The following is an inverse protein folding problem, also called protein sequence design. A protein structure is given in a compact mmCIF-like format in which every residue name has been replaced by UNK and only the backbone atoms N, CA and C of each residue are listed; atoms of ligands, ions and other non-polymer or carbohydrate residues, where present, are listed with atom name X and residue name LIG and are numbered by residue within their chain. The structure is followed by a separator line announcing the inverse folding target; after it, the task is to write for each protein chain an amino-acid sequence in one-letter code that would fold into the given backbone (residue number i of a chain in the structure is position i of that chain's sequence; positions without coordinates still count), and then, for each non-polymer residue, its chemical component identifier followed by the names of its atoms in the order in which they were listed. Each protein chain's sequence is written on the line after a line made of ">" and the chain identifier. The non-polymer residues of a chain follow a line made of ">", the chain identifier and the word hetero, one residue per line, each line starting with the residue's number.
data_IF_495748017930
#
_entry.id   IF_495748017930
#
_cell.length_a   1.000
_cell.length_b   1.000
_cell.length_c   1.000
_cell.angle_alpha   90.00
_cell.angle_beta   90.00
_cell.angle_gamma   90.00
#
_symmetry.space_group_name_H-M   'P 1'
#
loop_
_entity.id
_entity.type
_entity.pdbx_description
1 polymer ?
#
# COMPACT_ATOMS: atom_id res chain seq x y z
N UNK A 1 -21.38 -16.44 48.44
CA UNK A 1 -21.47 -16.45 47.09
C UNK A 1 -22.10 -15.38 46.37
N UNK A 2 -21.66 -13.88 45.67
CA UNK A 2 -22.61 -13.64 44.77
C UNK A 2 -23.20 -13.93 43.89
N UNK A 3 -24.52 -14.03 43.17
CA UNK A 3 -25.00 -14.70 41.98
C UNK A 3 -23.98 -14.57 40.60
N UNK A 4 -23.59 -13.41 40.58
CA UNK A 4 -22.21 -13.17 39.52
C UNK A 4 -20.93 -14.00 40.13
N UNK A 5 -20.47 -14.29 41.07
CA UNK A 5 -19.35 -15.35 41.33
C UNK A 5 -19.81 -16.55 40.75
N UNK A 6 -20.99 -16.87 41.09
CA UNK A 6 -22.03 -18.07 40.55
C UNK A 6 -21.84 -18.08 39.14
N UNK A 7 -22.05 -17.50 38.39
CA UNK A 7 -21.92 -17.18 36.89
C UNK A 7 -20.22 -17.48 36.63
N UNK A 8 -19.93 -16.99 37.09
CA UNK A 8 -18.38 -16.89 36.63
C UNK A 8 -17.79 -18.40 36.91
N UNK A 9 -17.79 -19.10 38.01
CA UNK A 9 -17.47 -20.20 38.40
C UNK A 9 -17.82 -21.16 37.30
N UNK A 10 -19.35 -21.00 36.74
CA UNK A 10 -20.04 -21.83 35.41
C UNK A 10 -19.19 -21.86 34.84
N UNK A 11 -19.29 -20.86 34.59
CA UNK A 11 -18.42 -19.86 32.78
C UNK A 11 -16.72 -21.02 33.00
N UNK A 12 -16.37 -20.24 33.86
CA UNK A 12 -15.16 -21.18 33.66
C UNK A 12 -14.32 -22.52 34.25
N UNK A 13 -15.69 -23.24 34.38
CA UNK A 13 -15.70 -24.83 34.78
C UNK A 13 -16.22 -25.19 33.31
N UNK A 14 -17.34 -24.34 32.49
CA UNK A 14 -17.35 -24.96 30.99
C UNK A 14 -16.50 -24.89 30.09
N UNK A 15 -15.60 -23.87 30.11
CA UNK A 15 -14.13 -23.61 29.30
C UNK A 15 -13.21 -24.47 29.92
N UNK A 16 -13.37 -25.16 30.57
CA UNK A 16 -12.36 -25.97 31.41
C UNK A 16 -10.84 -25.32 31.92
N UNK A 17 -11.36 -24.14 32.69
CA UNK A 17 -10.26 -23.31 32.92
C UNK A 17 -10.42 -23.17 34.97
N UNK A 18 -9.09 -22.95 34.74
CA UNK A 18 -9.06 -23.26 36.59
C UNK A 18 -10.01 -21.99 37.34
N UNK A 19 -11.23 -22.48 37.77
CA UNK A 19 -12.11 -21.82 38.40
C UNK A 19 -11.31 -20.68 39.79
N UNK A 20 -10.30 -20.74 40.31
CA UNK A 20 -9.53 -19.89 41.22
C UNK A 20 -8.90 -18.94 40.55
N UNK A 21 -9.04 -19.09 39.23
CA UNK A 21 -8.37 -17.75 38.54
C UNK A 21 -9.21 -16.63 38.51
N UNK A 22 -10.78 -17.41 38.33
CA UNK A 22 -12.17 -15.76 38.24
C UNK A 22 -12.59 -16.19 39.00
N UNK A 23 -12.32 -16.68 40.30
CA UNK A 23 -13.11 -16.37 41.55
C UNK A 23 -11.91 -14.93 41.92
N UNK A 24 -12.37 -13.99 42.29
CA UNK A 24 -12.10 -12.64 42.43
C UNK A 24 -12.20 -12.75 44.20
N UNK A 25 -10.42 -13.36 44.46
CA UNK A 25 -10.30 -13.70 46.08
C UNK A 25 -10.23 -12.35 47.12
N UNK A 26 -10.76 -11.24 46.66
CA UNK A 26 -11.12 -10.59 47.31
C UNK A 26 -12.37 -10.36 48.07
N UNK A 27 -13.19 -11.20 47.47
CA UNK A 27 -14.78 -11.21 47.44
C UNK A 27 -15.02 -12.12 48.85
N UNK A 28 -13.95 -13.13 49.32
CA UNK A 28 -13.70 -13.72 50.59
C UNK A 28 -13.58 -12.49 52.04
N UNK A 29 -13.80 -12.12 53.18
CA UNK A 29 -12.88 -12.05 54.09
C UNK A 29 -12.10 -12.33 54.33
N UNK A 30 -10.99 -11.63 53.60
CA UNK A 30 -9.54 -12.13 54.51
C UNK A 30 -9.55 -11.78 56.15
N UNK A 31 -8.54 -12.61 57.02
CA UNK A 31 -8.67 -12.64 58.10
C UNK A 31 -7.80 -11.01 58.49
N UNK A 32 -8.47 -10.63 59.63
CA UNK A 32 -7.81 -9.20 60.65
C UNK A 32 -6.49 -9.11 60.26
N UNK A 33 -6.19 -8.24 59.18
CA UNK A 33 -4.59 -7.82 59.54
C UNK A 33 -3.81 -8.25 58.23
N UNK A 34 -4.58 -9.44 57.76
CA UNK A 34 -3.94 -9.62 56.19
C UNK A 34 -3.56 -8.41 55.40
N UNK A 35 -4.05 -7.57 55.35
CA UNK A 35 -3.98 -6.68 54.18
C UNK A 35 -2.75 -5.64 54.75
N UNK A 36 -2.27 -5.93 55.88
CA UNK A 36 -0.90 -4.97 56.85
C UNK A 36 0.20 -5.52 56.26
N UNK A 37 -0.15 -6.92 55.38
CA UNK A 37 1.00 -7.21 54.60
C UNK A 37 1.72 -6.71 53.49
N UNK A 38 2.68 -6.01 52.98
CA UNK A 38 3.02 -5.42 52.03
C UNK A 38 2.87 -6.49 50.72
N UNK A 39 3.28 -7.97 51.05
CA UNK A 39 3.59 -8.89 50.17
C UNK A 39 1.56 -9.38 49.62
N UNK A 40 0.72 -9.18 50.12
CA UNK A 40 -0.58 -9.55 50.00
C UNK A 40 -0.51 -8.24 49.14
N UNK A 41 -0.59 -6.85 49.27
CA UNK A 41 -1.11 -5.58 48.29
C UNK A 41 -0.70 -5.90 47.25
N UNK A 42 0.95 -5.98 47.04
CA UNK A 42 1.52 -6.52 45.86
C UNK A 42 1.45 -7.13 44.90
N UNK A 43 0.82 -8.46 45.37
CA UNK A 43 0.26 -9.36 44.19
C UNK A 43 -1.11 -8.94 43.84
N UNK A 44 -1.69 -8.67 44.43
CA UNK A 44 -2.87 -8.12 44.12
C UNK A 44 -2.67 -7.04 42.68
N UNK A 45 -2.04 -6.16 43.28
CA UNK A 45 -1.54 -5.02 42.14
C UNK A 45 -0.81 -5.78 41.13
N UNK A 46 -0.23 -6.60 41.39
CA UNK A 46 0.61 -7.21 40.10
C UNK A 46 -0.10 -7.78 39.06
N UNK A 47 -1.32 -8.56 39.77
CA UNK A 47 -2.49 -8.93 39.04
C UNK A 47 -2.85 -7.91 38.37
N UNK A 48 -3.51 -7.23 38.45
CA UNK A 48 -4.28 -6.12 38.57
C UNK A 48 -3.61 -5.26 36.87
N UNK A 49 -2.18 -4.81 37.14
CA UNK A 49 -1.25 -4.47 36.56
C UNK A 49 -1.22 -5.07 35.22
N UNK A 50 -1.07 -6.59 35.25
CA UNK A 50 -0.59 -7.22 34.16
C UNK A 50 -2.18 -7.14 33.74
N UNK A 51 -3.05 -6.90 34.10
CA UNK A 51 -4.65 -7.26 33.37
C UNK A 51 -4.84 -6.12 32.23
N UNK A 52 -4.68 -4.75 32.98
CA UNK A 52 -4.75 -3.24 32.86
C UNK A 52 -3.80 -2.73 32.40
N UNK A 53 -2.44 -3.20 32.04
CA UNK A 53 -1.50 -2.31 31.70
C UNK A 53 -0.85 -1.31 32.01
N UNK A 54 -1.48 -1.16 33.05
CA UNK A 54 -1.09 0.07 34.05
C UNK A 54 -1.08 -0.16 35.40
N UNK A 55 -0.65 1.38 36.09
CA UNK A 55 -0.71 0.99 37.52
C UNK A 55 -2.33 1.75 38.08
N UNK A 56 -3.14 0.69 38.90
CA UNK A 56 -4.65 1.38 38.75
C UNK A 56 -4.73 2.32 39.88
N UNK A 57 -5.45 3.13 39.26
CA UNK A 57 -6.51 4.54 40.87
C UNK A 57 -7.08 3.17 41.18
N UNK A 58 -7.30 4.31 43.00
CA UNK A 58 -8.45 4.01 43.85
C UNK A 58 -9.69 3.46 43.35
N UNK A 59 -10.27 4.36 42.14
CA UNK A 59 -11.93 4.05 41.58
C UNK A 59 -11.68 2.93 40.85
N UNK A 60 -10.54 2.51 40.10
CA UNK A 60 -10.52 0.89 39.10
C UNK A 60 -10.22 -0.18 39.90
N UNK A 61 -9.49 0.19 41.48
CA UNK A 61 -9.45 -1.16 42.14
C UNK A 61 -10.92 -1.16 42.82
N UNK A 62 -11.62 -0.20 42.97
CA UNK A 62 -12.88 -0.47 43.65
C UNK A 62 -13.75 -1.05 42.67
N UNK A 63 -14.08 -0.78 41.07
CA UNK A 63 -14.73 -1.14 40.03
C UNK A 63 -14.48 -2.49 39.68
N UNK A 64 -13.52 -3.16 39.78
CA UNK A 64 -12.72 -4.39 39.51
C UNK A 64 -13.23 -5.16 40.71
N UNK A 65 -13.70 -4.74 41.87
CA UNK A 65 -14.17 -5.46 43.46
C UNK A 65 -12.94 -5.57 43.98
N UNK A 66 -11.96 -4.45 44.15
CA UNK A 66 -10.70 -4.60 44.88
C UNK A 66 -10.68 -3.57 45.68
N UNK A 67 -11.85 -3.19 46.31
CA UNK A 67 -12.18 -2.32 47.36
C UNK A 67 -11.51 -2.24 48.50
N UNK A 68 -11.50 -3.49 49.00
CA UNK A 68 -10.98 -3.70 50.16
C UNK A 68 -9.37 -3.49 50.52
N UNK A 69 -8.23 -3.99 49.52
CA UNK A 69 -6.98 -2.99 48.86
C UNK A 69 -7.17 -2.09 48.58
N UNK A 70 -7.96 -1.29 48.42
CA UNK A 70 -7.59 0.09 47.91
C UNK A 70 -8.12 1.23 49.01
N UNK A 71 -8.40 0.43 49.61
CA UNK A 71 -8.63 1.15 51.28
C UNK A 71 -7.63 0.51 52.02
N UNK A 72 -7.07 -0.41 52.30
CA UNK A 72 -5.67 -0.63 52.81
C UNK A 72 -4.59 -0.27 52.77
N UNK A 73 -4.47 -0.17 51.17
CA UNK A 73 -3.34 0.99 50.60
C UNK A 73 -3.34 2.49 51.50
N UNK A 74 -4.62 3.15 51.54
CA UNK A 74 -4.88 3.82 51.76
C UNK A 74 -4.63 4.00 53.70
N UNK A 75 -5.19 3.23 54.58
CA UNK A 75 -5.07 2.72 55.67
C UNK A 75 -3.38 2.09 56.16
N UNK A 76 -2.85 1.62 55.89
CA UNK A 76 -1.94 1.02 56.36
C UNK A 76 -0.37 1.01 55.17
N UNK A 77 -0.65 1.50 54.07
CA UNK A 77 0.69 1.68 53.03
C UNK A 77 1.18 3.17 52.74
N UNK A 78 0.64 3.97 53.36
CA UNK A 78 1.02 5.57 53.11
C UNK A 78 0.50 6.09 51.41
N UNK A 79 -0.88 5.60 51.38
CA UNK A 79 -1.42 6.06 49.89
C UNK A 79 -0.92 5.08 49.03
N UNK A 80 -1.87 5.39 48.20
CA UNK A 80 -1.78 4.90 46.49
C UNK A 80 -0.42 5.47 46.13
N UNK A 81 0.52 6.74 46.31
CA UNK A 81 1.83 7.76 45.88
C UNK A 81 2.66 6.23 46.50
N UNK A 82 2.52 6.21 47.67
CA UNK A 82 3.83 5.19 48.17
C UNK A 82 4.15 3.86 47.66
N UNK A 83 3.10 3.22 47.71
CA UNK A 83 2.81 1.97 46.95
C UNK A 83 2.80 2.03 45.65
N UNK A 84 2.54 3.12 44.92
CA UNK A 84 3.09 3.06 43.25
C UNK A 84 5.03 3.04 43.36
N UNK A 85 5.18 3.77 44.41
CA UNK A 85 6.78 4.12 44.26
C UNK A 85 7.55 2.72 44.35
N UNK A 86 7.11 2.69 45.93
CA UNK A 86 7.03 0.84 46.35
C UNK A 86 7.33 -0.05 44.85
N UNK A 87 6.05 -0.09 44.10
CA UNK A 87 6.30 -1.04 43.20
C UNK A 87 7.29 -0.83 41.91
N UNK A 88 7.84 0.47 41.85
CA UNK A 88 9.46 0.76 41.11
C UNK A 88 8.31 2.26 39.96
N UNK A 89 7.13 2.60 40.35
CA UNK A 89 6.41 3.12 39.22
C UNK A 89 6.87 4.59 39.75
N UNK A 90 7.10 5.24 38.29
CA UNK A 90 7.40 6.96 38.84
C UNK A 90 6.53 7.75 39.41
N UNK A 91 7.13 8.35 40.16
CA UNK A 91 5.25 9.70 40.88
C UNK A 91 5.17 10.41 40.24
N UNK A 92 4.34 10.72 39.03
CA UNK A 92 4.33 11.20 37.83
C UNK A 92 3.48 12.74 38.73
N UNK A 93 3.63 12.77 40.08
CA UNK A 93 3.49 14.58 40.78
C UNK A 93 4.39 15.42 40.18
N UNK A 94 4.38 16.11 39.39
CA UNK A 94 5.38 16.74 39.04
C UNK A 94 4.57 18.48 39.62
N UNK A 95 5.39 19.48 39.99
CA UNK A 95 5.74 20.52 40.15
C UNK A 95 4.36 21.48 39.41
N UNK A 96 4.36 22.11 40.65
CA UNK A 96 2.61 23.21 40.46
C UNK A 96 2.37 23.69 38.49
N UNK A 97 3.50 24.06 38.41
CA UNK A 97 4.22 24.62 36.90
C UNK A 97 4.77 24.09 35.76
N UNK A 98 5.00 22.29 36.19
CA UNK A 98 5.61 21.97 35.47
C UNK A 98 5.07 21.74 33.96
N UNK A 99 3.54 21.79 33.71
CA UNK A 99 2.55 21.14 32.90
C UNK A 99 2.77 22.70 31.89
N UNK A 100 3.37 23.83 32.90
CA UNK A 100 2.78 25.23 31.84
C UNK A 100 4.07 25.51 30.81
N UNK A 101 4.53 24.30 30.85
CA UNK A 101 5.69 24.66 29.53
C UNK A 101 5.47 23.31 28.71
N UNK A 102 5.06 23.96 27.03
CA UNK A 102 4.43 22.84 26.41
C UNK A 102 5.32 21.50 25.63
N UNK A 103 6.49 22.01 26.13
CA UNK A 103 7.57 21.03 25.74
C UNK A 103 7.88 19.84 26.95
N UNK A 104 7.34 19.66 28.05
CA UNK A 104 6.96 18.98 28.90
C UNK A 104 5.90 18.01 28.27
N UNK A 105 4.67 18.86 27.85
CA UNK A 105 3.56 17.73 27.29
C UNK A 105 4.05 17.28 26.14
N UNK A 106 4.40 17.42 25.30
CA UNK A 106 5.10 16.65 24.07
C UNK A 106 5.74 15.21 24.57
N UNK A 107 6.71 15.99 25.23
CA UNK A 107 7.82 14.68 25.73
C UNK A 107 7.27 13.54 26.66
N UNK A 108 5.87 14.03 27.42
CA UNK A 108 5.36 12.91 28.07
C UNK A 108 4.61 12.39 27.06
N UNK A 109 3.56 13.01 26.11
CA UNK A 109 2.94 12.52 25.11
C UNK A 109 3.75 11.40 23.86
N UNK A 110 4.91 11.59 23.75
CA UNK A 110 5.68 11.37 22.77
C UNK A 110 6.11 9.68 23.62
N UNK A 111 6.60 9.65 24.94
CA UNK A 111 6.41 8.95 26.23
C UNK A 111 5.84 7.82 26.11
N UNK A 112 4.17 8.23 25.93
CA UNK A 112 3.03 7.66 26.01
C UNK A 112 2.71 7.18 24.93
N UNK A 113 2.78 7.56 23.47
CA UNK A 113 2.81 7.43 22.12
C UNK A 113 3.74 5.86 22.25
N UNK A 114 4.55 5.73 22.33
CA UNK A 114 6.01 4.73 22.19
C UNK A 114 4.97 3.31 23.31
N UNK A 115 4.76 3.81 24.37
CA UNK A 115 3.90 2.71 25.30
C UNK A 115 2.69 1.96 24.74
N UNK A 116 1.99 2.76 24.07
CA UNK A 116 0.41 2.53 23.38
C UNK A 116 0.62 1.80 22.05
N UNK A 117 1.56 2.29 21.22
CA UNK A 117 1.80 2.07 19.76
C UNK A 117 0.56 3.04 18.91
N UNK A 118 0.36 4.01 19.71
CA UNK A 118 -0.63 4.76 18.87
C UNK A 118 -0.48 6.47 19.84
N UNK A 119 -0.88 7.46 19.08
CA UNK A 119 -1.18 9.01 19.96
C UNK A 119 -2.28 8.57 20.68
N UNK A 120 -2.32 9.14 21.81
CA UNK A 120 -2.84 9.00 23.02
C UNK A 120 -4.19 9.56 22.83
N UNK A 121 -5.51 9.18 23.41
CA UNK A 121 -6.85 9.98 24.16
C UNK A 121 -6.85 10.46 25.31
N UNK A 122 -7.53 11.87 25.33
CA UNK A 122 -7.69 12.07 26.83
C UNK A 122 -7.80 11.39 27.64
N UNK A 123 -8.73 10.53 27.37
CA UNK A 123 -8.70 9.22 28.06
C UNK A 123 -7.26 8.01 28.56
N UNK A 124 -6.94 8.05 28.09
CA UNK A 124 -5.72 7.23 28.23
C UNK A 124 -4.68 7.87 28.69
N UNK A 125 -4.41 9.34 28.65
CA UNK A 125 -3.67 10.37 28.78
C UNK A 125 -3.96 10.70 30.78
N UNK A 126 -5.10 10.65 30.92
CA UNK A 126 -5.76 10.75 32.19
C UNK A 126 -6.15 9.15 33.01
N UNK A 127 -6.34 8.27 32.51
CA UNK A 127 -6.01 6.36 32.82
C UNK A 127 -4.28 6.47 33.50
N UNK A 128 -3.42 6.71 32.71
CA UNK A 128 -1.97 6.96 32.80
C UNK A 128 -1.73 8.13 33.96
N UNK A 129 -2.56 8.68 34.74
CA UNK A 129 -1.84 9.47 35.67
C UNK A 129 -1.63 10.90 35.55
N UNK A 130 -1.97 11.06 34.16
CA UNK A 130 -1.66 12.61 33.58
C UNK A 130 -2.59 13.58 33.56
N UNK A 131 -3.53 13.52 34.58
CA UNK A 131 -4.69 14.39 34.90
C UNK A 131 -4.30 15.98 34.80
N UNK A 132 -3.28 16.56 35.38
CA UNK A 132 -2.16 17.67 35.50
C UNK A 132 -2.49 17.90 34.33
N UNK A 133 -1.38 17.04 33.25
CA UNK A 133 -1.43 17.38 31.79
C UNK A 133 -3.01 17.71 31.27
N UNK A 134 -3.61 16.90 31.28
CA UNK A 134 -4.96 17.41 30.29
C UNK A 134 -5.49 18.70 31.12
N UNK A 135 -5.55 19.29 31.82
CA UNK A 135 -6.57 20.26 32.65
C UNK A 135 -5.21 21.15 32.04
N UNK A 136 -3.71 21.44 32.05
CA UNK A 136 -3.24 22.32 31.40
C UNK A 136 -2.98 22.39 29.90
N UNK A 137 -3.37 21.17 29.30
CA UNK A 137 -3.50 21.36 27.63
C UNK A 137 -4.97 21.99 27.47
N UNK A 138 -6.02 21.98 28.10
CA UNK A 138 -7.16 22.60 28.02
C UNK A 138 -7.59 23.80 28.73
N UNK A 139 -6.80 24.28 29.25
CA UNK A 139 -7.03 25.34 29.97
C UNK A 139 -5.68 26.90 29.47
N UNK A 140 -4.59 26.23 29.25
CA UNK A 140 -3.32 26.83 28.78
C UNK A 140 -2.48 27.07 27.19
N UNK A 141 -3.14 25.66 26.77
CA UNK A 141 -2.44 25.38 25.22
C UNK A 141 -3.38 25.37 24.34
N UNK A 142 -4.42 26.09 24.73
CA UNK A 142 -5.65 25.86 23.37
C UNK A 142 -6.03 24.58 22.91
N UNK A 143 -5.93 23.70 23.70
CA UNK A 143 -6.91 22.62 23.87
C UNK A 143 -6.18 21.20 22.95
N UNK A 144 -6.95 19.76 23.32
CA UNK A 144 -5.81 18.41 22.89
C UNK A 144 -5.38 18.71 21.40
N UNK A 145 -6.45 19.12 20.79
CA UNK A 145 -6.24 19.29 19.02
C UNK A 145 -4.66 19.98 18.85
N UNK A 146 -4.62 21.06 19.58
CA UNK A 146 -3.41 21.82 19.39
C UNK A 146 -2.23 21.03 19.61
N UNK A 147 -2.33 20.53 20.82
CA UNK A 147 -1.14 19.46 21.29
C UNK A 147 -0.83 18.57 19.73
N UNK A 148 -1.52 18.08 19.24
CA UNK A 148 -1.60 16.81 18.71
C UNK A 148 -1.13 17.06 16.64
N UNK A 149 -1.63 18.52 16.60
CA UNK A 149 -1.07 19.02 15.76
C UNK A 149 0.40 19.59 15.71
N UNK A 150 0.49 20.12 16.65
CA UNK A 150 2.13 20.60 17.42
C UNK A 150 3.26 19.25 17.20
N UNK A 151 2.40 18.42 17.22
CA UNK A 151 3.24 16.81 17.22
C UNK A 151 3.09 16.04 15.54
N UNK A 152 2.51 16.82 15.02
CA UNK A 152 2.43 16.18 13.64
C UNK A 152 1.23 15.26 13.06
N UNK A 153 0.82 14.59 14.46
CA UNK A 153 -0.57 13.80 14.49
C UNK A 153 -2.05 14.59 13.90
N UNK A 154 -2.53 13.25 13.11
CA UNK A 154 -3.68 13.60 12.61
C UNK A 154 -4.99 13.45 12.87
N UNK A 155 -5.59 14.56 13.04
CA UNK A 155 -6.69 15.01 13.66
C UNK A 155 -8.13 13.87 13.26
N UNK A 156 -8.51 13.44 14.27
CA UNK A 156 -9.89 11.93 14.22
C UNK A 156 -11.16 12.51 14.00
N UNK A 157 -10.70 13.98 14.69
CA UNK A 157 -12.40 13.90 15.06
C UNK A 157 -12.33 15.34 15.41
N UNK A 158 -13.57 16.40 14.78
CA UNK A 158 -13.57 17.53 14.40
C UNK A 158 -14.73 17.75 15.17
N UNK A 159 -14.75 18.98 15.95
CA UNK A 159 -15.35 19.48 16.63
C UNK A 159 -17.32 20.14 16.33
N UNK A 160 -18.19 20.14 17.05
CA UNK A 160 -18.99 20.76 16.22
C UNK A 160 -18.86 22.20 15.89
N UNK A 161 -19.37 22.50 14.83
CA UNK A 161 -18.98 24.02 14.52
C UNK A 161 -17.37 23.59 13.41
N UNK A 162 -17.11 22.95 13.28
CA UNK A 162 -15.57 23.33 13.24
C UNK A 162 -15.59 23.42 11.64
N UNK A 163 -16.01 22.75 10.54
CA UNK A 163 -16.59 22.68 9.19
C UNK A 163 -17.44 23.98 8.72
N UNK A 164 -18.50 24.77 10.12
CA UNK A 164 -18.77 26.08 10.00
C UNK A 164 -18.19 27.12 9.11
N UNK A 165 -16.54 27.28 9.45
CA UNK A 165 -15.57 28.16 9.15
C UNK A 165 -15.23 28.19 8.00
N UNK A 166 -15.42 28.57 6.91
CA UNK A 166 -14.92 28.50 5.84
C UNK A 166 -13.53 28.24 5.52
N UNK A 167 -12.55 29.09 6.31
CA UNK A 167 -11.14 29.13 6.40
C UNK A 167 -10.09 27.64 6.28
N UNK A 168 -11.29 26.75 7.38
CA UNK A 168 -11.43 25.53 7.74
C UNK A 168 -11.54 24.29 6.71
N UNK A 169 -12.43 24.61 5.60
CA UNK A 169 -13.03 23.25 4.69
C UNK A 169 -11.93 24.38 3.79
N UNK A 170 -11.47 25.48 3.33
CA UNK A 170 -10.29 25.84 2.55
C UNK A 170 -8.60 25.58 2.46
N UNK A 171 -8.16 25.57 3.55
CA UNK A 171 -7.05 24.74 4.08
C UNK A 171 -7.37 23.58 3.56
N UNK A 172 -8.03 22.41 4.27
CA UNK A 172 -8.04 21.03 3.67
C UNK A 172 -8.31 21.23 2.08
N UNK A 173 -9.20 22.04 1.51
CA UNK A 173 -8.75 21.65 0.01
C UNK A 173 -7.99 22.12 -0.72
N UNK A 174 -6.85 22.90 -0.01
CA UNK A 174 -5.80 23.26 -0.99
C UNK A 174 -4.78 22.24 -0.75
N UNK A 175 -4.44 21.65 0.77
CA UNK A 175 -3.47 20.53 0.73
C UNK A 175 -4.16 19.56 0.10
N UNK A 176 -5.40 18.80 0.23
CA UNK A 176 -5.78 18.04 -1.07
C UNK A 176 -5.65 18.28 -2.09
N UNK A 177 -5.57 19.73 -3.11
CA UNK A 177 -5.28 20.07 -3.88
C UNK A 177 -3.69 20.08 -4.65
N UNK A 178 -2.88 20.67 -4.06
CA UNK A 178 -1.38 20.01 -3.85
C UNK A 178 -0.77 18.36 -3.93
N UNK A 179 -1.99 17.87 -3.04
CA UNK A 179 -1.41 16.25 -3.19
C UNK A 179 -1.86 15.15 -3.85
N UNK A 180 -3.67 16.02 -4.48
CA UNK A 180 -3.47 15.22 -6.08
C UNK A 180 -3.34 15.47 -7.11
N UNK A 181 -2.66 16.96 -7.17
CA UNK A 181 -2.42 17.18 -8.39
C UNK A 181 -3.90 18.23 -9.31
N UNK A 182 -5.06 17.81 -8.65
CA UNK A 182 -6.56 18.16 -9.42
C UNK A 182 -7.18 18.24 -7.73
N UNK A 183 -8.11 19.43 -8.28
CA UNK A 183 -9.07 20.13 -7.05
C UNK A 183 -9.93 18.79 -6.11
N UNK A 184 -10.27 18.35 -5.32
CA UNK A 184 -10.49 17.00 -4.73
C UNK A 184 -12.15 17.09 -5.54
N UNK A 185 -12.20 15.95 -5.73
CA UNK A 185 -13.80 15.12 -5.98
C UNK A 185 -14.66 14.81 -4.76
N UNK A 186 -16.06 14.34 -4.24
CA UNK A 186 -16.28 14.14 -3.47
C UNK A 186 -16.38 12.59 -2.85
N UNK A 187 -15.42 12.04 -3.62
CA UNK A 187 -14.74 10.92 -3.58
C UNK A 187 -13.89 10.32 -2.74
N UNK A 188 -12.99 11.61 -3.55
CA UNK A 188 -11.60 11.81 -2.76
C UNK A 188 -11.44 12.72 -1.63
N UNK A 189 -12.78 13.11 -1.25
CA UNK A 189 -12.46 13.54 0.30
C UNK A 189 -13.25 12.36 0.90
N UNK A 190 -13.79 11.61 0.68
CA UNK A 190 -14.79 10.37 1.29
C UNK A 190 -13.36 9.18 1.78
N UNK A 191 -12.49 9.18 0.77
CA UNK A 191 -11.65 8.05 0.50
C UNK A 191 -10.27 8.97 1.42
N UNK A 192 -10.24 10.13 1.93
CA UNK A 192 -9.00 10.70 2.40
C UNK A 192 -9.82 10.63 4.04
N UNK A 193 -8.88 11.27 5.23
CA UNK A 193 -9.13 11.82 6.84
C UNK A 193 -10.33 12.35 6.92
N UNK A 194 -10.75 12.82 5.53
CA UNK A 194 -12.01 14.30 5.76
C UNK A 194 -13.47 13.83 4.92
N UNK A 195 -13.44 12.58 5.62
CA UNK A 195 -14.93 11.86 4.81
C UNK A 195 -16.09 12.85 5.32
N UNK A 196 -15.67 13.94 6.60
CA UNK A 196 -17.35 15.00 6.98
C UNK A 196 -17.25 15.82 6.14
N UNK A 197 -16.39 15.87 5.81
CA UNK A 197 -15.75 17.37 4.95
C UNK A 197 -17.29 17.29 3.76
N UNK A 198 -17.80 16.51 2.82
CA UNK A 198 -18.45 16.46 1.63
C UNK A 198 -19.83 17.20 2.51
N UNK A 199 -20.44 16.92 3.73
CA UNK A 199 -22.03 16.79 3.96
C UNK A 199 -21.85 18.41 4.69
N UNK A 200 -20.61 18.97 5.08
CA UNK A 200 -20.45 20.50 5.70
C UNK A 200 -20.29 21.35 4.60
N UNK A 201 -19.74 20.88 3.76
CA UNK A 201 -19.38 21.66 2.08
C UNK A 201 -20.97 22.08 1.51
N UNK A 202 -22.17 20.68 1.53
CA UNK A 202 -23.60 20.69 0.95
C UNK A 202 -23.96 21.55 1.69
N UNK A 203 -23.82 21.21 3.24
CA UNK A 203 -25.01 21.97 4.23
C UNK A 203 -24.78 23.29 4.60
N UNK A 204 -23.44 23.90 4.67
CA UNK A 204 -23.20 24.91 4.75
C UNK A 204 -22.18 26.22 3.70
N UNK A 205 -22.22 25.54 2.27
CA UNK A 205 -21.70 26.53 1.17
C UNK A 205 -21.98 25.84 -0.05
N UNK A 206 -23.47 25.66 0.26
CA UNK A 206 -24.08 25.40 -1.11
C UNK A 206 -23.56 24.45 -2.28
N UNK A 207 -22.68 23.52 -1.77
CA UNK A 207 -21.94 22.12 -2.28
C UNK A 207 -20.74 22.24 -3.23
N UNK A 208 -20.26 21.42 -3.66
CA UNK A 208 -19.19 21.27 -3.84
C UNK A 208 -18.68 22.15 -5.65
N UNK A 209 -19.89 22.63 -6.27
CA UNK A 209 -20.11 23.73 -7.12
C UNK A 209 -19.65 24.95 -6.59
N UNK A 210 -19.91 25.42 -5.43
CA UNK A 210 -19.75 27.20 -4.90
C UNK A 210 -18.84 27.14 -4.25
N UNK A 211 -17.79 25.77 -3.68
CA UNK A 211 -16.67 26.03 -3.42
C UNK A 211 -15.21 25.91 -3.97
N UNK A 212 -15.89 25.23 -5.13
CA UNK A 212 -14.70 25.44 -6.47
C UNK A 212 -14.88 26.68 -7.04
N UNK A 213 -16.00 27.30 -7.02
CA UNK A 213 -15.89 28.85 -7.60
C UNK A 213 -15.42 29.79 -6.72
N UNK A 214 -15.59 29.73 -5.16
CA UNK A 214 -15.36 30.43 -4.19
C UNK A 214 -13.39 29.96 -4.48
N UNK A 215 -13.20 29.37 -4.66
CA UNK A 215 -11.52 28.58 -4.74
C UNK A 215 -10.93 28.98 -5.76
N UNK A 216 -11.40 29.73 -7.02
CA UNK A 216 -10.98 30.58 -8.02
C UNK A 216 -11.12 29.49 -9.02
N UNK A 217 -11.33 28.69 -8.51
CA UNK A 217 -10.92 27.01 -9.60
C UNK A 217 -11.75 27.20 -11.33
N UNK A 218 -11.52 27.08 -11.84
CA UNK A 218 -12.09 27.15 -13.63
C UNK A 218 -13.04 25.96 -13.67
N UNK A 219 -14.23 26.56 -14.67
CA UNK A 219 -15.25 25.58 -14.32
C UNK A 219 -14.78 24.33 -15.14
N UNK A 220 -14.93 22.90 -14.68
CA UNK A 220 -14.78 21.98 -15.64
C UNK A 220 -15.72 21.59 -15.80
N UNK A 221 -16.66 21.81 -15.45
CA UNK A 221 -17.86 21.46 -16.75
C UNK A 221 -18.00 22.27 -18.43
N UNK A 222 -17.15 21.51 -19.24
CA UNK A 222 -17.10 22.60 -20.82
C UNK A 222 -18.54 22.75 -21.17
N UNK A 223 -18.70 23.78 -22.11
CA UNK A 223 -20.27 23.93 -22.13
C UNK A 223 -20.97 22.90 -22.76
N UNK A 224 -22.44 22.76 -22.79
CA UNK A 224 -23.45 21.94 -23.36
C UNK A 224 -23.26 21.77 -25.00
N UNK A 225 -22.76 20.62 -25.75
CA UNK A 225 -22.53 20.40 -26.95
C UNK A 225 -20.51 21.00 -27.14
N UNK A 226 -19.94 20.99 -25.87
CA UNK A 226 -18.26 21.35 -26.22
C UNK A 226 -17.57 20.15 -27.03
N UNK A 227 -18.13 18.48 -26.42
CA UNK A 227 -18.00 17.92 -26.76
C UNK A 227 -18.48 17.26 -28.33
N UNK A 228 -19.17 17.65 -28.79
CA UNK A 228 -19.72 17.32 -30.03
C UNK A 228 -18.62 18.34 -31.01
N UNK A 229 -18.09 19.10 -31.02
CA UNK A 229 -17.13 19.46 -31.67
C UNK A 229 -15.54 18.72 -31.58
N UNK A 230 -15.24 18.53 -32.85
CA UNK A 230 -14.33 17.56 -33.10
C UNK A 230 -13.05 18.21 -32.55
N UNK A 231 -12.47 19.39 -33.15
CA UNK A 231 -11.56 20.22 -32.67
C UNK A 231 -11.62 20.40 -31.29
N UNK A 232 -12.49 20.49 -30.05
CA UNK A 232 -12.47 20.47 -28.89
C UNK A 232 -11.68 19.41 -28.36
N UNK A 233 -12.28 17.64 -29.13
CA UNK A 233 -11.56 16.56 -29.13
C UNK A 233 -10.05 16.38 -29.47
N UNK A 234 -9.74 17.01 -30.17
CA UNK A 234 -8.35 17.06 -30.85
C UNK A 234 -7.52 18.05 -29.77
N UNK A 235 -7.44 19.40 -29.82
CA UNK A 235 -7.37 20.29 -28.33
C UNK A 235 -6.92 19.32 -27.29
N UNK A 236 -7.83 18.54 -26.34
CA UNK A 236 -7.85 17.83 -25.13
C UNK A 236 -7.37 16.64 -25.53
N UNK A 237 -7.12 16.12 -26.69
CA UNK A 237 -6.25 14.87 -26.68
C UNK A 237 -4.81 14.85 -26.68
N UNK A 238 -4.36 16.39 -26.93
CA UNK A 238 -3.11 16.69 -27.36
C UNK A 238 -2.01 16.57 -26.54
N UNK A 239 -2.34 16.51 -24.93
CA UNK A 239 -1.47 16.91 -24.09
C UNK A 239 -1.05 15.10 -23.55
N UNK A 240 -2.00 14.62 -23.23
CA UNK A 240 -2.08 12.21 -23.62
C UNK A 240 -1.26 12.39 -24.61
N UNK A 241 -1.50 12.24 -25.53
CA UNK A 241 -0.67 12.68 -26.72
C UNK A 241 0.93 12.48 -26.74
N UNK A 242 1.12 13.43 -26.39
CA UNK A 242 2.42 14.65 -26.42
C UNK A 242 3.34 14.02 -25.12
N UNK A 243 2.17 13.15 -23.88
CA UNK A 243 3.30 12.82 -23.06
C UNK A 243 3.38 11.48 -22.97
N UNK A 244 2.25 10.60 -23.56
CA UNK A 244 2.49 9.31 -23.69
C UNK A 244 3.58 8.59 -25.60
N UNK A 245 3.31 9.58 -25.82
CA UNK A 245 4.15 8.97 -27.51
C UNK A 245 3.41 8.45 -28.22
N UNK A 246 2.29 8.27 -27.61
CA UNK A 246 0.85 7.44 -28.86
C UNK A 246 -0.46 7.83 -28.08
N UNK A 247 -0.49 7.60 -29.32
CA UNK A 247 -2.48 8.05 -29.03
C UNK A 247 -2.94 6.46 -27.61
N UNK A 248 -3.63 7.73 -26.58
CA UNK A 248 -4.20 7.09 -25.68
C UNK A 248 -5.14 5.97 -25.45
N UNK A 249 -5.52 4.65 -24.44
CA UNK A 249 -6.55 4.03 -24.55
C UNK A 249 -7.34 4.69 -23.36
N UNK A 250 -9.06 4.05 -23.61
CA UNK A 250 -9.55 4.15 -22.70
C UNK A 250 -9.19 4.47 -21.17
N UNK A 251 -8.48 3.10 -20.91
CA UNK A 251 -7.94 3.17 -19.74
C UNK A 251 -6.73 4.59 -19.09
N UNK A 252 -6.12 4.38 -19.97
CA UNK A 252 -5.27 5.63 -19.51
C UNK A 252 -5.62 6.99 -19.57
N UNK A 253 -6.98 7.02 -20.30
CA UNK A 253 -7.39 8.51 -20.59
C UNK A 253 -8.55 8.49 -18.63
N UNK A 254 -9.08 6.99 -18.70
CA UNK A 254 -9.66 7.52 -17.16
C UNK A 254 -8.77 7.58 -15.96
N UNK A 255 -7.46 7.35 -15.94
CA UNK A 255 -6.45 6.46 -14.93
C UNK A 255 -6.23 8.18 -14.65
N UNK A 256 -6.08 9.12 -15.86
CA UNK A 256 -5.72 10.91 -15.88
C UNK A 256 -6.81 11.45 -15.30
N UNK A 257 -8.41 11.07 -15.19
CA UNK A 257 -9.25 11.77 -14.57
C UNK A 257 -9.90 12.38 -15.79
N UNK A 258 -10.18 11.81 -17.27
CA UNK A 258 -10.65 12.84 -18.20
C UNK A 258 -11.29 11.72 -19.42
N UNK A 259 -12.43 10.86 -18.00
CA UNK A 259 -13.10 10.42 -18.41
C UNK A 259 -14.06 10.79 -19.31
N UNK A 260 -14.61 12.59 -19.32
CA UNK A 260 -15.51 12.53 -19.78
C UNK A 260 -14.74 13.01 -21.36
N UNK A 261 -13.71 13.00 -22.46
CA UNK A 261 -13.10 13.10 -22.87
C UNK A 261 -13.46 11.95 -23.85
N UNK A 262 -12.71 10.25 -22.57
CA UNK A 262 -13.15 9.28 -23.50
C UNK A 262 -14.60 8.79 -23.51
N UNK A 263 -15.55 9.75 -22.97
CA UNK A 263 -16.96 9.30 -23.27
C UNK A 263 -17.44 10.07 -24.57
N UNK A 264 -17.00 10.95 -24.65
CA UNK A 264 -17.26 12.20 -25.65
C UNK A 264 -16.68 11.35 -27.17
N UNK A 265 -15.12 10.76 -26.86
CA UNK A 265 -14.86 9.53 -27.98
C UNK A 265 -15.61 8.75 -28.49
N UNK A 266 -16.15 7.75 -27.78
CA UNK A 266 -17.32 6.88 -27.88
C UNK A 266 -18.66 7.33 -28.01
N UNK A 267 -19.13 8.03 -27.59
CA UNK A 267 -20.28 8.70 -27.79
C UNK A 267 -20.30 9.81 -28.92
N UNK A 268 -19.85 10.45 -29.20
CA UNK A 268 -20.29 11.17 -30.19
C UNK A 268 -19.75 11.11 -31.40
N UNK A 269 -17.68 10.65 -31.27
CA UNK A 269 -17.00 10.71 -32.28
C UNK A 269 -16.87 9.28 -33.14
N UNK A 270 -17.97 8.57 -32.57
CA UNK A 270 -17.62 6.78 -33.10
C UNK A 270 -16.69 6.19 -32.79
N UNK A 271 -15.92 6.40 -31.80
CA UNK A 271 -15.24 5.50 -30.90
C UNK A 271 -13.74 5.86 -30.71
N UNK A 272 -12.50 5.18 -30.09
CA UNK A 272 -11.26 5.70 -29.93
C UNK A 272 -10.39 5.38 -31.84
N UNK A 273 -11.10 4.57 -32.29
CA UNK A 273 -10.68 4.04 -33.58
C UNK A 273 -10.92 5.13 -34.34
N UNK A 274 -11.92 5.51 -34.95
CA UNK A 274 -12.48 6.85 -35.54
C UNK A 274 -11.74 8.02 -34.90
N UNK A 275 -11.53 8.45 -34.07
CA UNK A 275 -11.03 9.20 -33.48
C UNK A 275 -9.14 9.37 -33.92
N UNK A 276 -8.75 8.09 -33.49
CA UNK A 276 -7.44 7.87 -33.63
C UNK A 276 -7.24 8.27 -35.39
N UNK A 277 -7.86 7.87 -36.32
CA UNK A 277 -7.69 7.96 -37.40
C UNK A 277 -7.66 9.37 -37.84
N UNK A 278 -8.82 10.62 -37.56
CA UNK A 278 -8.97 11.71 -37.68
C UNK A 278 -7.74 12.48 -36.99
N UNK A 279 -7.32 11.90 -35.82
CA UNK A 279 -6.12 12.86 -35.48
C UNK A 279 -4.70 12.55 -35.95
N UNK A 280 -4.76 10.78 -36.51
CA UNK A 280 -3.56 10.95 -36.47
C UNK A 280 -2.81 11.14 -37.87
N UNK A 281 -3.63 10.99 -38.76
CA UNK A 281 -3.73 10.63 -40.41
C UNK A 281 -2.09 10.24 -40.18
N UNK A 282 -2.50 8.95 -39.77
CA UNK A 282 -1.61 7.66 -39.95
C UNK A 282 -2.43 6.61 -40.67
N UNK A 283 -1.89 7.01 -41.87
CA UNK A 283 -3.15 6.11 -43.43
C UNK A 283 -3.29 4.88 -42.73
N UNK A 284 -4.40 4.24 -42.50
CA UNK A 284 -4.54 2.98 -42.21
C UNK A 284 -3.95 2.03 -43.08
N UNK A 285 -3.19 1.51 -42.92
CA UNK A 285 -2.73 0.30 -43.36
C UNK A 285 -3.72 -0.58 -43.75
N UNK A 286 -4.02 0.15 -45.25
CA UNK A 286 -5.25 -0.83 -45.45
C UNK A 286 -4.88 -2.37 -45.85
N UNK A 287 -5.88 -3.77 -45.47
CA UNK A 287 -5.28 -4.86 -45.46
C UNK A 287 -5.71 -4.69 -46.87
N UNK A 288 -3.84 -5.58 -47.33
CA UNK A 288 -3.43 -5.53 -48.92
C UNK A 288 -2.57 -4.29 -49.09
N UNK A 289 -2.17 -3.10 -48.67
CA UNK A 289 -1.14 -2.34 -48.71
C UNK A 289 -0.25 -3.54 -48.77
N UNK A 290 0.70 -4.40 -47.61
CA UNK A 290 1.62 -5.11 -47.58
C UNK A 290 2.11 -6.29 -48.03
N UNK A 291 0.62 -6.88 -49.26
CA UNK A 291 1.40 -7.47 -50.42
C UNK A 291 2.55 -7.75 -50.77
N UNK A 292 3.33 -6.47 -51.14
CA UNK A 292 4.66 -6.34 -51.97
C UNK A 292 5.60 -6.43 -50.66
N UNK A 293 7.03 -7.44 -51.01
CA UNK A 293 8.13 -7.17 -49.94
C UNK A 293 8.58 -5.80 -49.89
N UNK A 294 8.63 -5.08 -50.91
CA UNK A 294 9.03 -3.85 -50.73
C UNK A 294 8.53 -2.74 -49.69
N UNK A 295 6.92 -3.23 -49.96
CA UNK A 295 5.61 -2.28 -49.04
C UNK A 295 6.21 -2.39 -47.38
N UNK A 296 6.54 -3.80 -47.18
CA UNK A 296 6.95 -4.34 -45.54
C UNK A 296 8.33 -3.55 -45.17
N UNK A 297 8.89 -3.24 -46.05
CA UNK A 297 10.37 -2.94 -46.48
C UNK A 297 10.48 -1.85 -45.88
N UNK A 298 9.71 -0.84 -47.02
CA UNK A 298 9.65 0.25 -46.05
C UNK A 298 9.16 0.76 -45.05
N UNK A 299 7.84 0.02 -44.57
CA UNK A 299 7.55 0.49 -43.39
C UNK A 299 8.26 -0.37 -42.10
N UNK A 300 9.17 -1.14 -42.26
CA UNK A 300 9.78 -1.79 -41.40
C UNK A 300 10.68 -0.48 -40.92
N UNK A 301 11.63 -0.11 -42.31
CA UNK A 301 12.15 1.50 -42.20
C UNK A 301 11.65 2.63 -41.19
N UNK A 302 10.33 2.60 -41.65
CA UNK A 302 9.77 3.96 -41.00
C UNK A 302 9.64 3.41 -39.21
N UNK A 303 9.38 2.08 -38.65
CA UNK A 303 9.59 1.77 -37.69
C UNK A 303 10.79 1.86 -36.92
N UNK A 304 11.82 0.94 -37.98
CA UNK A 304 13.50 1.39 -36.88
C UNK A 304 13.24 2.84 -36.59
N UNK A 305 13.27 3.69 -37.83
CA UNK A 305 14.00 4.98 -37.42
C UNK A 305 13.02 5.27 -36.01
N UNK A 306 11.66 5.35 -36.04
CA UNK A 306 10.80 5.71 -34.74
C UNK A 306 11.46 5.07 -33.37
N UNK A 307 12.19 3.71 -33.56
CA UNK A 307 11.98 2.94 -33.03
C UNK A 307 13.49 2.66 -32.59
N UNK A 308 14.75 3.12 -32.60
CA UNK A 308 15.92 2.64 -32.44
C UNK A 308 16.37 1.39 -31.77
N UNK A 309 15.99 1.34 -30.69
CA UNK A 309 16.20 0.17 -29.87
C UNK A 309 15.87 -1.19 -30.52
N UNK A 310 15.12 -1.35 -31.67
CA UNK A 310 15.17 -2.25 -32.28
C UNK A 310 16.36 -2.58 -32.56
N UNK A 311 17.01 -2.39 -33.18
CA UNK A 311 18.73 -2.33 -34.03
C UNK A 311 18.42 -2.80 -35.50
N UNK A 312 17.76 -2.40 -35.99
CA UNK A 312 16.92 -2.98 -37.43
C UNK A 312 16.65 -4.12 -37.48
N UNK A 313 16.27 -4.78 -36.48
CA UNK A 313 15.85 -6.24 -36.11
C UNK A 313 14.36 -5.69 -36.79
N UNK A 314 13.65 -7.38 -37.52
CA UNK A 314 12.16 -7.05 -37.88
C UNK A 314 11.60 -7.47 -36.17
N UNK A 315 10.31 -6.80 -36.03
CA UNK A 315 9.75 -6.84 -34.45
C UNK A 315 9.27 -7.98 -34.65
N UNK A 316 8.87 -8.29 -32.94
CA UNK A 316 8.18 -9.97 -33.07
C UNK A 316 6.66 -9.77 -33.29
N UNK A 317 5.91 -10.62 -33.43
CA UNK A 317 4.61 -10.92 -33.32
C UNK A 317 3.95 -10.00 -32.36
N UNK A 318 4.18 -10.24 -31.03
CA UNK A 318 3.58 -9.27 -29.84
C UNK A 318 4.01 -7.57 -30.19
N UNK A 319 5.21 -7.45 -31.01
CA UNK A 319 5.35 -6.39 -30.32
C UNK A 319 4.83 -5.54 -31.42
N UNK A 320 4.55 -5.75 -32.77
CA UNK A 320 3.65 -4.96 -33.79
C UNK A 320 2.25 -4.87 -33.19
N UNK A 321 1.52 -6.63 -33.05
CA UNK A 321 0.44 -5.89 -32.32
C UNK A 321 0.40 -5.06 -31.26
N UNK A 322 0.91 -4.98 -30.33
CA UNK A 322 0.81 -4.12 -29.18
C UNK A 322 1.37 -2.60 -29.49
N UNK A 323 1.87 -2.10 -30.73
CA UNK A 323 2.29 -0.93 -31.22
C UNK A 323 1.26 -0.91 -32.08
N UNK A 324 0.10 -1.53 -32.73
CA UNK A 324 -0.92 -1.68 -33.84
C UNK A 324 -0.53 -1.47 -35.14
N UNK A 325 0.71 -2.42 -35.43
CA UNK A 325 1.32 -3.00 -36.70
C UNK A 325 0.50 -3.92 -37.02
N UNK A 326 -1.15 -4.51 -36.87
CA UNK A 326 -1.96 -5.28 -37.00
C UNK A 326 -1.66 -5.84 -38.31
N UNK A 327 -1.84 -5.19 -39.33
CA UNK A 327 -1.75 -5.53 -40.84
C UNK A 327 -0.32 -5.99 -41.91
N UNK A 328 0.46 -5.11 -41.02
CA UNK A 328 1.90 -5.66 -41.14
C UNK A 328 2.24 -6.61 -40.75
N UNK A 329 2.31 -6.96 -39.46
CA UNK A 329 1.67 -8.59 -38.93
C UNK A 329 1.60 -9.58 -39.61
N UNK A 330 0.34 -9.46 -39.72
CA UNK A 330 -0.63 -10.31 -40.45
C UNK A 330 -0.30 -10.76 -42.37
N UNK A 331 0.41 -8.92 -42.70
CA UNK A 331 1.46 -9.27 -44.37
C UNK A 331 2.07 -10.31 -44.22
N UNK A 332 3.12 -10.49 -43.00
CA UNK A 332 4.42 -11.10 -42.72
C UNK A 332 3.89 -12.22 -42.89
N UNK A 333 2.75 -13.04 -42.38
CA UNK A 333 1.94 -14.00 -41.90
C UNK A 333 1.70 -14.68 -43.50
N UNK A 334 0.64 -13.74 -44.04
CA UNK A 334 0.05 -14.64 -44.87
C UNK A 334 0.78 -14.36 -46.25
N UNK A 335 1.38 -13.78 -46.67
CA UNK A 335 1.93 -12.95 -47.73
C UNK A 335 3.47 -13.56 -47.69
N UNK A 336 4.09 -13.13 -46.86
CA UNK A 336 5.62 -13.19 -47.09
C UNK A 336 5.90 -15.19 -46.16
N UNK A 337 5.04 -15.80 -46.27
CA UNK A 337 5.38 -17.30 -46.07
C UNK A 337 5.67 -17.12 -44.20
N UNK A 338 5.74 -15.97 -43.47
CA UNK A 338 5.58 -16.43 -41.84
C UNK A 338 7.23 -15.30 -41.71
N UNK A 339 7.38 -14.94 -40.18
CA UNK A 339 8.32 -14.07 -39.77
C UNK A 339 10.11 -14.60 -40.40
N UNK A 340 10.50 -16.00 -40.41
CA UNK A 340 10.69 -17.21 -40.69
C UNK A 340 11.28 -17.11 -41.95
N UNK A 341 10.67 -17.28 -43.14
CA UNK A 341 10.29 -17.35 -44.48
C UNK A 341 10.98 -15.27 -44.45
N UNK A 342 10.51 -14.77 -44.05
CA UNK A 342 10.89 -13.36 -44.37
C UNK A 342 12.07 -12.37 -44.37
N UNK A 343 12.61 -13.37 -42.51
CA UNK A 343 13.71 -13.11 -42.48
C UNK A 343 14.70 -13.20 -43.29
N UNK A 344 14.53 -14.97 -43.88
CA UNK A 344 15.44 -15.35 -44.75
C UNK A 344 15.43 -15.08 -45.97
N UNK A 345 14.06 -13.85 -46.68
CA UNK A 345 13.89 -13.53 -47.87
C UNK A 345 14.91 -11.93 -47.57
N UNK A 346 15.56 -11.39 -46.17
CA UNK A 346 15.90 -10.30 -45.87
C UNK A 346 17.65 -10.18 -45.75
N UNK A 347 17.75 -11.57 -45.60
CA UNK A 347 19.77 -11.74 -45.21
C UNK A 347 19.77 -12.26 -43.97
N UNK A 348 18.57 -11.82 -43.14
CA UNK A 348 18.64 -12.00 -42.19
C UNK A 348 19.06 -12.92 -40.57
N UNK A 349 19.34 -13.67 -40.20
CA UNK A 349 19.69 -14.74 -39.16
C UNK A 349 18.39 -15.21 -38.58
N UNK A 350 17.91 -16.16 -38.52
CA UNK A 350 16.69 -16.87 -38.13
C UNK A 350 17.08 -16.72 -36.49
N UNK A 351 15.70 -15.88 -35.52
CA UNK A 351 16.21 -16.27 -34.22
C UNK A 351 15.45 -17.42 -33.63
N UNK A 352 14.95 -18.37 -34.89
CA UNK A 352 14.45 -19.02 -34.08
C UNK A 352 15.27 -20.93 -34.14
N UNK A 353 15.91 -21.54 -33.49
CA UNK A 353 16.19 -22.80 -34.09
C UNK A 353 15.18 -22.88 -34.40
N UNK A 354 15.94 -24.41 -35.74
CA UNK A 354 15.16 -25.45 -36.52
C UNK A 354 14.14 -26.33 -35.25
N UNK A 355 12.88 -26.86 -35.80
CA UNK A 355 12.11 -27.82 -35.39
C UNK A 355 12.89 -29.15 -34.67
N UNK A 356 12.48 -29.42 -33.17
CA UNK A 356 13.16 -30.57 -32.69
C UNK A 356 14.97 -29.74 -32.07
N UNK A 357 15.84 -28.55 -32.51
CA UNK A 357 16.95 -28.23 -32.22
C UNK A 357 16.76 -28.39 -30.52
N UNK A 358 16.06 -28.04 -29.81
CA UNK A 358 16.23 -28.14 -28.33
C UNK A 358 15.34 -29.56 -27.78
N UNK A 359 15.20 -30.69 -28.54
CA UNK A 359 15.13 -31.85 -27.97
C UNK A 359 16.37 -32.72 -27.77
N UNK A 360 17.28 -32.21 -28.48
CA UNK A 360 18.75 -32.95 -28.20
C UNK A 360 19.45 -31.73 -27.03
N UNK A 361 19.80 -32.44 -26.07
CA UNK A 361 20.07 -32.03 -24.60
C UNK A 361 21.20 -31.33 -24.71
N UNK A 362 22.18 -31.77 -25.44
CA UNK A 362 23.62 -30.77 -25.77
C UNK A 362 23.55 -29.26 -26.20
N UNK A 363 22.14 -29.28 -26.77
CA UNK A 363 21.99 -27.82 -27.45
C UNK A 363 21.55 -27.18 -26.24
N UNK A 364 20.89 -27.52 -25.46
CA UNK A 364 19.85 -27.06 -24.33
C UNK A 364 21.22 -27.15 -23.10
N UNK A 365 22.12 -28.03 -22.88
CA UNK A 365 22.87 -27.69 -21.82
C UNK A 365 24.00 -26.66 -22.37
N UNK A 366 24.46 -26.31 -23.89
CA UNK A 366 25.11 -25.62 -24.54
C UNK A 366 24.82 -23.65 -24.45
N UNK A 367 23.27 -23.60 -24.28
CA UNK A 367 22.37 -22.58 -24.86
C UNK A 367 22.13 -22.00 -22.96
N UNK A 368 22.19 -22.99 -21.65
CA UNK A 368 22.05 -22.76 -20.31
C UNK A 368 23.85 -22.26 -20.40
N UNK A 369 24.85 -22.88 -20.50
CA UNK A 369 26.35 -22.51 -19.80
C UNK A 369 26.19 -20.61 -20.60
N UNK A 370 25.47 -20.59 -22.05
CA UNK A 370 25.80 -19.29 -22.27
C UNK A 370 25.14 -18.21 -21.71
N UNK A 371 24.05 -18.79 -21.18
CA UNK A 371 23.17 -18.12 -20.19
C UNK A 371 23.65 -17.32 -18.66
N UNK A 372 24.38 -18.64 -18.27
CA UNK A 372 25.34 -18.50 -16.89
C UNK A 372 26.34 -18.07 -16.50
N UNK A 373 26.62 -17.56 -18.11
CA UNK A 373 28.30 -16.85 -18.46
C UNK A 373 27.94 -15.37 -18.36
N UNK A 374 26.74 -15.27 -18.84
CA UNK A 374 25.61 -13.39 -19.13
C UNK A 374 25.32 -13.32 -17.81
N UNK A 375 25.33 -14.08 -16.65
CA UNK A 375 24.30 -13.36 -15.85
C UNK A 375 25.34 -13.84 -14.51
N UNK A 376 26.13 -14.24 -14.53
CA UNK A 376 26.83 -14.88 -13.50
C UNK A 376 26.39 -15.75 -12.46
N UNK A 377 24.97 -16.40 -12.80
CA UNK A 377 24.68 -17.64 -12.11
C UNK A 377 23.73 -18.71 -12.60
N UNK A 378 22.91 -19.99 -12.85
CA UNK A 378 22.49 -20.23 -13.45
C UNK A 378 20.71 -19.49 -13.61
N UNK A 379 20.69 -19.45 -14.64
CA UNK A 379 19.39 -18.43 -15.28
C UNK A 379 18.37 -19.14 -14.35
N UNK A 380 17.14 -18.86 -14.03
CA UNK A 380 15.98 -18.04 -14.16
C UNK A 380 14.89 -19.01 -14.87
N UNK A 381 13.85 -19.00 -14.96
CA UNK A 381 12.50 -19.28 -15.98
C UNK A 381 12.42 -17.89 -16.72
N UNK A 382 12.50 -16.92 -15.96
CA UNK A 382 12.20 -15.71 -16.70
C UNK A 382 13.46 -14.71 -17.35
N UNK A 383 14.44 -15.36 -16.93
CA UNK A 383 15.62 -14.51 -17.61
C UNK A 383 15.78 -15.87 -19.06
N UNK A 384 15.77 -17.06 -18.81
CA UNK A 384 15.67 -18.12 -19.77
C UNK A 384 14.38 -17.30 -20.83
N UNK A 385 13.31 -17.11 -20.97
CA UNK A 385 12.19 -16.48 -21.55
C UNK A 385 12.30 -14.97 -21.99
N UNK A 386 13.07 -13.93 -21.37
CA UNK A 386 13.46 -12.72 -21.29
C UNK A 386 14.79 -12.59 -22.52
N UNK A 387 15.32 -13.49 -22.12
CA UNK A 387 17.14 -14.00 -23.66
C UNK A 387 16.22 -14.24 -24.70
N UNK A 388 14.93 -14.38 -24.67
CA UNK A 388 14.61 -15.08 -26.16
C UNK A 388 14.74 -16.64 -26.17
N UNK A 389 14.78 -17.44 -25.63
CA UNK A 389 14.89 -18.93 -25.41
C UNK A 389 13.67 -19.91 -24.75
N UNK A 390 12.70 -18.85 -25.38
CA UNK A 390 11.34 -19.51 -24.86
C UNK A 390 10.89 -20.85 -25.32
N UNK A 391 11.34 -21.10 -26.59
CA UNK A 391 11.33 -22.95 -27.14
C UNK A 391 12.48 -23.81 -26.20
N UNK A 392 13.83 -23.61 -25.87
CA UNK A 392 14.17 -24.19 -25.05
C UNK A 392 13.77 -23.98 -23.55
N UNK A 393 13.07 -23.15 -22.99
CA UNK A 393 12.20 -23.00 -21.91
C UNK A 393 11.24 -24.45 -21.87
N UNK A 394 10.35 -24.54 -23.18
CA UNK A 394 9.55 -25.11 -23.30
C UNK A 394 10.33 -26.79 -23.19
N UNK A 395 10.81 -26.94 -24.26
CA UNK A 395 11.65 -28.54 -24.15
C UNK A 395 11.89 -29.17 -22.71
N UNK A 396 12.77 -27.81 -21.85
CA UNK A 396 13.25 -27.98 -20.77
C UNK A 396 11.69 -28.56 -19.77
N UNK A 397 10.66 -27.89 -19.53
CA UNK A 397 9.57 -28.46 -18.89
C UNK A 397 9.11 -29.92 -19.39
N UNK A 398 8.89 -29.87 -20.61
CA UNK A 398 8.09 -30.72 -21.02
C UNK A 398 9.05 -32.45 -21.47
N UNK A 399 10.41 -32.09 -21.95
CA UNK A 399 11.20 -33.50 -22.16
C UNK A 399 12.28 -33.86 -21.02
N UNK A 400 12.57 -32.59 -20.33
CA UNK A 400 13.56 -33.05 -18.98
C UNK A 400 13.55 -32.55 -17.91
N UNK A 401 12.29 -33.03 -17.26
CA UNK A 401 11.85 -32.62 -15.86
C UNK A 401 11.77 -31.34 -15.24
N UNK A 402 12.17 -30.41 -15.89
CA UNK A 402 11.96 -28.88 -15.56
C UNK A 402 13.33 -28.66 -15.45
N UNK A 403 13.62 -27.42 -14.75
CA UNK A 403 14.82 -26.60 -14.81
C UNK A 403 15.72 -27.22 -13.45
N UNK A 404 15.28 -27.56 -12.24
CA UNK A 404 15.98 -28.45 -11.51
C UNK A 404 16.31 -29.48 -11.84
N UNK A 405 15.44 -30.52 -12.41
CA UNK A 405 16.25 -31.50 -13.13
C UNK A 405 17.64 -31.55 -14.06
N UNK A 406 17.32 -30.45 -15.44
CA UNK A 406 18.50 -30.38 -16.05
C UNK A 406 19.72 -29.53 -15.49
N UNK A 407 19.24 -28.29 -13.98
CA UNK A 407 20.69 -28.12 -13.17
C UNK A 407 21.38 -29.33 -12.65
N UNK A 408 20.50 -30.82 -12.18
CA UNK A 408 21.39 -31.47 -11.69
C UNK A 408 21.93 -32.02 -12.71
N UNK A 409 21.39 -32.46 -13.75
CA UNK A 409 21.82 -33.27 -14.85
C UNK A 409 22.93 -32.58 -15.29
N UNK A 410 23.47 -31.17 -15.44
CA UNK A 410 24.17 -30.18 -15.92
C UNK A 410 25.60 -29.97 -14.96
N UNK A 411 25.27 -30.20 -14.31
CA UNK A 411 25.96 -30.20 -13.09
C UNK A 411 26.98 -31.31 -12.57
N UNK A 412 26.50 -32.43 -13.10
CA UNK A 412 26.84 -34.12 -12.55
C UNK A 412 25.71 -34.07 -10.99
N UNK A 413 25.53 -35.30 -10.83
CA UNK A 413 24.97 -35.39 -9.17
C UNK A 413 26.23 -35.21 -8.60
N UNK A 414 26.01 -33.96 -7.75
CA UNK A 414 27.10 -33.32 -7.13
C UNK A 414 25.61 -33.92 -5.93
N UNK A 415 26.52 -35.23 -6.02
CA UNK A 415 26.26 -35.95 -4.14
C UNK A 415 26.86 -34.99 -3.43
N UNK A 416 26.44 -33.97 -3.32
CA UNK A 416 26.16 -33.05 -1.65
C UNK A 416 26.71 -34.02 -0.75
N UNK A 417 27.83 -34.70 -0.65
CA UNK A 417 28.41 -36.27 0.51
C UNK A 417 29.26 -35.40 1.66
N UNK A 418 28.97 -34.45 1.97
CA UNK A 418 29.09 -33.38 3.31
C UNK A 418 28.70 -32.33 2.95
N UNK A 419 28.55 -31.86 4.14
CA UNK A 419 28.08 -30.54 5.05
C UNK A 419 28.71 -29.18 4.55
N UNK A 420 30.08 -29.45 4.38
CA UNK A 420 30.58 -28.41 3.89
C UNK A 420 30.43 -28.19 2.60
N UNK A 421 29.77 -29.15 2.15
CA UNK A 421 29.04 -28.68 0.14
C UNK A 421 28.17 -28.47 0.16
N UNK A 422 27.35 -27.96 1.19
CA UNK A 422 26.09 -28.07 1.79
C UNK A 422 25.78 -26.13 1.92
N UNK A 423 27.24 -26.20 3.01
CA UNK A 423 27.60 -24.78 3.33
C UNK A 423 27.85 -23.76 2.12
N UNK A 424 29.04 -24.23 1.17
CA UNK A 424 29.41 -23.50 0.61
C UNK A 424 28.16 -23.24 -0.96
N UNK A 425 27.21 -24.37 -0.67
CA UNK A 425 25.97 -24.51 -1.70
C UNK A 425 25.06 -23.19 -1.43
N UNK A 426 24.71 -23.14 -0.50
CA UNK A 426 23.85 -22.05 0.65
C UNK A 426 24.22 -20.98 0.52
N UNK A 427 25.95 -20.83 0.72
CA UNK A 427 26.59 -19.35 0.43
C UNK A 427 26.25 -18.60 -0.30
N UNK A 428 26.07 -19.68 -1.87
CA UNK A 428 25.78 -19.42 -2.91
C UNK A 428 25.01 -18.62 -3.45
N UNK A 429 23.71 -19.41 -3.31
CA UNK A 429 22.39 -19.40 -2.99
C UNK A 429 21.51 -18.38 -2.39
N UNK A 430 22.08 -18.05 -1.03
CA UNK A 430 21.49 -16.90 -0.25
C UNK A 430 22.24 -15.41 -0.27
N UNK A 431 22.88 -15.14 -1.12
CA UNK A 431 23.90 -13.76 -1.26
C UNK A 431 24.00 -13.78 -0.16
N UNK A 432 25.60 -14.07 -0.52
CA UNK A 432 26.76 -13.43 0.98
C UNK A 432 27.17 -11.87 0.56
N UNK A 433 25.83 -11.27 0.83
CA UNK A 433 26.66 -10.22 1.67
C UNK A 433 25.55 -10.06 3.36
N UNK A 434 25.62 -10.33 4.16
CA UNK A 434 25.44 -9.57 5.53
C UNK A 434 26.53 -8.60 6.21
#
# INVERSE_FOLDING_TARGET
>A
MTKKNLEIFLEAYVENKDPELYINDDSMRKPMGYWKEWSNIENVLRKVIQSAGHFPSKGELSQQGYSSVATAIQEYHDGMKNVRQKMGFKSKRVEADHWSNIENIKNAIAELEKELDHFPSISEIMRNGYSGMVRAITKQHGGYRTIRLLMGGKIIQQSAGHWQKWRNVELVLQELTESLGHFPSETDLRNSQYSTIPNAIRQYYGGMREVRKRMGEKKIKKPNKYWHDFENIRKELAPPILELGKFPTHNQLIERGESSLSSAIRDYHGGFRKVKHRVGRVEEDKYGRYKSKNAVIKKLKEIWNHYPELNNQIPSDYWLRKNGYTYLRQSIVTHHGGYQTFRKKLGKKNKRKPDRYWSDFDNVKIALKKLEKKFGHFPSPDEIRNAGYGGMYSAIHKKYGGIRAVRERILGNLEINSESQLEEFLKEYVGGEQ
#
